data_IF_744285431016
#
_entry.id   IF_744285431016
#
_cell.length_a   1.000
_cell.length_b   1.000
_cell.length_c   1.000
_cell.angle_alpha   90.00
_cell.angle_beta   90.00
_cell.angle_gamma   90.00
#
_symmetry.space_group_name_H-M   'P 1'
#
loop_
_entity.id
_entity.type
_entity.pdbx_description
1 polymer ?
#
# COMPACT_ATOMS: atom_id res chain seq x y z
N UNK A 1 -27.10 -15.30 17.80
CA UNK A 1 -25.97 -14.92 18.48
C UNK A 1 -24.20 -15.43 19.09
N UNK A 2 -24.80 -16.36 19.77
CA UNK A 2 -23.16 -17.18 20.38
C UNK A 2 -22.56 -18.17 18.91
N UNK A 3 -23.18 -18.01 17.79
CA UNK A 3 -22.53 -18.78 16.49
C UNK A 3 -22.29 -17.63 15.72
N UNK A 4 -22.85 -16.87 15.20
CA UNK A 4 -22.58 -15.57 14.36
C UNK A 4 -21.16 -14.85 14.59
N UNK A 5 -21.35 -14.65 16.27
CA UNK A 5 -19.83 -13.96 16.74
C UNK A 5 -18.98 -15.25 16.54
N UNK A 6 -18.95 -16.16 16.38
CA UNK A 6 -17.47 -16.74 16.18
C UNK A 6 -17.29 -16.88 14.57
N UNK A 7 -18.25 -16.96 13.84
CA UNK A 7 -18.07 -16.95 12.27
C UNK A 7 -17.71 -15.38 11.76
N UNK A 8 -17.97 -14.68 12.30
CA UNK A 8 -17.82 -13.36 12.32
C UNK A 8 -15.94 -13.07 12.47
N UNK A 9 -15.60 -13.76 13.88
CA UNK A 9 -14.14 -14.02 14.47
C UNK A 9 -12.95 -14.52 13.38
N UNK A 10 -13.76 -15.47 13.12
CA UNK A 10 -12.99 -16.43 12.61
C UNK A 10 -12.62 -15.47 11.03
N UNK A 11 -13.44 -15.66 10.36
CA UNK A 11 -13.11 -14.56 9.02
C UNK A 11 -12.41 -13.44 9.40
N UNK A 12 -12.43 -12.72 10.65
CA UNK A 12 -11.31 -11.98 10.54
C UNK A 12 -9.85 -11.73 10.80
N UNK A 13 -9.98 -12.87 11.34
CA UNK A 13 -8.42 -13.54 12.42
C UNK A 13 -8.35 -14.34 10.56
N UNK A 14 -8.70 -15.27 9.78
CA UNK A 14 -8.58 -15.63 8.98
C UNK A 14 -7.80 -14.22 7.57
N UNK A 15 -8.62 -13.17 7.33
CA UNK A 15 -8.23 -12.02 6.49
C UNK A 15 -6.89 -11.86 7.42
N UNK A 16 -6.41 -11.27 8.60
CA UNK A 16 -5.44 -10.74 9.14
C UNK A 16 -4.57 -11.65 8.80
N UNK A 17 -4.56 -13.21 9.10
CA UNK A 17 -3.36 -14.24 8.26
C UNK A 17 -3.01 -13.94 7.31
N UNK A 18 -3.59 -14.01 6.31
CA UNK A 18 -4.01 -13.73 4.95
C UNK A 18 -3.37 -12.46 4.46
N UNK A 19 -3.58 -11.66 5.49
CA UNK A 19 -2.57 -10.24 5.03
C UNK A 19 -1.33 -10.37 5.31
N UNK A 20 -0.94 -10.48 6.69
CA UNK A 20 0.24 -10.94 7.00
C UNK A 20 0.88 -11.91 5.92
N UNK A 21 0.62 -12.69 5.55
CA UNK A 21 1.37 -14.03 4.81
C UNK A 21 1.70 -13.25 3.94
N UNK A 22 0.87 -12.96 2.95
CA UNK A 22 0.69 -12.37 1.96
C UNK A 22 1.87 -10.83 1.37
N UNK A 23 1.68 -9.69 3.07
CA UNK A 23 2.61 -8.70 3.18
C UNK A 23 3.99 -9.68 2.74
N UNK A 24 4.58 -10.49 3.76
CA UNK A 24 5.37 -10.84 3.99
C UNK A 24 5.99 -11.92 2.50
N UNK A 25 4.97 -12.43 2.10
CA UNK A 25 5.39 -13.38 0.71
C UNK A 25 5.60 -12.13 -0.38
N UNK A 26 5.26 -10.87 -0.54
CA UNK A 26 5.50 -9.90 -1.08
C UNK A 26 6.60 -9.26 -1.48
N UNK A 27 7.21 -9.12 0.16
CA UNK A 27 8.49 -8.80 0.65
C UNK A 27 9.59 -9.00 -0.07
N UNK A 28 9.33 -10.96 0.59
CA UNK A 28 10.19 -11.77 0.01
C UNK A 28 10.28 -11.55 -2.00
N UNK A 29 9.32 -12.14 -2.20
CA UNK A 29 9.28 -12.02 -3.64
C UNK A 29 10.24 -10.61 -4.49
N UNK A 30 9.72 -9.20 -3.86
CA UNK A 30 10.08 -8.27 -4.65
C UNK A 30 12.05 -8.61 -4.30
N UNK A 31 11.93 -8.63 -2.87
CA UNK A 31 13.70 -8.70 -2.59
C UNK A 31 14.49 -9.98 -3.84
N UNK A 32 13.84 -11.11 -3.72
CA UNK A 32 14.52 -11.82 -4.69
C UNK A 32 14.10 -11.41 -6.21
N UNK A 33 13.40 -10.70 -6.68
CA UNK A 33 13.48 -10.38 -8.29
C UNK A 33 14.37 -8.95 -8.64
N UNK A 34 14.87 -8.05 -7.49
CA UNK A 34 15.62 -7.20 -7.50
C UNK A 34 17.21 -7.59 -7.46
N UNK A 35 17.59 -8.64 -6.61
CA UNK A 35 18.65 -9.36 -6.37
C UNK A 35 18.90 -10.16 -7.48
N UNK A 36 17.78 -10.78 -8.19
CA UNK A 36 18.02 -11.46 -9.06
C UNK A 36 18.41 -10.37 -10.43
N UNK A 37 17.23 -9.69 -11.12
CA UNK A 37 17.49 -8.95 -12.22
C UNK A 37 18.71 -7.69 -12.11
N UNK A 38 19.00 -7.73 -10.99
CA UNK A 38 19.99 -6.58 -10.58
C UNK A 38 19.77 -4.96 -11.46
N UNK A 39 19.01 -4.63 -10.87
CA UNK A 39 17.94 -3.70 -11.34
C UNK A 39 18.43 -2.18 -11.02
N UNK A 40 18.76 -0.68 -11.12
CA UNK A 40 18.98 0.46 -10.53
C UNK A 40 17.26 1.22 -9.95
N UNK A 41 17.71 2.33 -9.46
CA UNK A 41 16.75 2.44 -8.25
C UNK A 41 15.42 2.73 -8.95
N UNK A 42 14.89 2.79 -10.30
CA UNK A 42 13.93 3.02 -10.89
C UNK A 42 13.19 2.05 -11.52
N UNK A 43 14.17 0.29 -11.32
CA UNK A 43 13.41 -0.90 -11.89
C UNK A 43 13.15 -1.49 -10.41
N UNK A 44 13.57 -0.87 -8.95
CA UNK A 44 13.03 -1.34 -7.77
C UNK A 44 11.75 -1.12 -7.73
N UNK A 45 11.48 0.24 -7.69
CA UNK A 45 10.43 1.30 -7.69
C UNK A 45 9.14 0.35 -8.41
N UNK A 46 9.57 0.22 -9.45
CA UNK A 46 8.68 -0.17 -10.98
C UNK A 46 8.51 -1.84 -10.37
N UNK A 47 9.09 -2.66 -9.80
CA UNK A 47 9.09 -3.82 -9.19
C UNK A 47 7.95 -3.93 -8.11
N UNK A 48 8.28 -2.85 -7.10
CA UNK A 48 7.20 -3.01 -6.18
C UNK A 48 5.98 -3.01 -6.32
N UNK A 49 5.91 -1.10 -7.04
CA UNK A 49 4.91 -0.92 -7.67
C UNK A 49 3.86 -1.89 -8.45
N UNK A 50 4.10 -2.43 -9.29
CA UNK A 50 3.78 -3.58 -9.78
C UNK A 50 3.09 -4.84 -9.25
N UNK A 51 4.15 -4.86 -7.90
CA UNK A 51 3.81 -6.46 -7.23
C UNK A 51 2.50 -5.92 -6.14
N UNK A 52 2.65 -4.50 -5.79
CA UNK A 52 1.08 -3.61 -5.25
C UNK A 52 0.00 -4.10 -5.90
N UNK A 53 0.01 -3.22 -6.97
CA UNK A 53 -0.83 -2.97 -8.08
C UNK A 53 -1.35 -4.31 -8.32
N UNK A 54 -0.59 -5.60 -8.70
CA UNK A 54 -1.04 -6.56 -9.20
C UNK A 54 -1.72 -7.38 -8.17
N UNK A 55 -1.28 -7.10 -6.77
CA UNK A 55 -2.33 -7.60 -5.49
C UNK A 55 -3.56 -6.70 -5.57
N UNK A 56 -3.66 -6.22 -5.70
CA UNK A 56 -5.11 -5.15 -5.90
C UNK A 56 -5.77 -5.53 -6.65
N UNK A 57 -5.28 -5.71 -8.09
CA UNK A 57 -6.16 -6.46 -9.46
C UNK A 57 -6.39 -7.52 -8.60
N UNK A 58 -5.54 -8.81 -8.38
CA UNK A 58 -5.77 -9.95 -7.74
C UNK A 58 -7.46 -10.10 -6.98
N UNK A 59 -7.52 -8.99 -5.90
CA UNK A 59 -8.31 -8.97 -4.90
C UNK A 59 -9.70 -8.67 -5.81
N UNK A 60 -9.60 -7.48 -6.59
CA UNK A 60 -10.47 -6.87 -7.31
C UNK A 60 -11.05 -8.06 -8.22
N UNK A 61 -10.43 -8.74 -8.86
CA UNK A 61 -10.39 -10.01 -9.53
C UNK A 61 -11.76 -11.37 -8.92
N UNK A 62 -10.78 -11.77 -7.80
CA UNK A 62 -11.05 -12.58 -6.80
C UNK A 62 -12.68 -12.41 -6.33
N UNK A 63 -12.79 -10.79 -5.94
CA UNK A 63 -14.32 -10.66 -5.35
C UNK A 63 -15.30 -10.23 -6.08
N UNK A 64 -15.02 -9.36 -7.43
CA UNK A 64 -16.07 -9.04 -8.54
C UNK A 64 -16.67 -10.35 -8.84
N UNK A 65 -15.87 -11.58 -9.08
CA UNK A 65 -16.37 -12.92 -9.47
C UNK A 65 -18.17 -13.29 -8.43
N UNK A 66 -17.70 -13.08 -7.34
CA UNK A 66 -18.29 -13.74 -5.90
C UNK A 66 -19.14 -12.49 -4.99
N UNK A 67 -19.39 -11.35 -5.02
CA UNK A 67 -20.17 -10.49 -4.24
C UNK A 67 -20.31 -9.15 -4.82
N UNK A 68 -21.73 -9.16 -5.03
CA UNK A 68 -22.62 -7.67 -5.54
C UNK A 68 -22.32 -6.68 -4.78
N UNK A 69 -22.10 -6.91 -3.85
CA UNK A 69 -22.10 -5.26 -3.35
C UNK A 69 -21.09 -4.87 -1.61
N UNK A 70 -20.03 -5.59 -1.30
CA UNK A 70 -19.28 -5.96 -0.49
C UNK A 70 -17.34 -5.93 -0.57
N UNK A 71 -18.16 -5.30 -2.33
CA UNK A 71 -16.51 -4.97 -3.22
C UNK A 71 -15.65 -4.18 -2.67
N UNK A 72 -15.52 -3.07 -1.98
CA UNK A 72 -14.57 -2.14 -1.52
C UNK A 72 -13.69 -2.30 -0.14
N UNK A 73 -14.53 -3.81 1.01
CA UNK A 73 -13.83 -4.16 2.28
C UNK A 73 -13.14 -5.19 1.58
N UNK A 74 -12.98 -5.63 0.69
CA UNK A 74 -11.89 -6.73 0.54
C UNK A 74 -10.59 -6.07 -0.13
N UNK A 75 -10.84 -5.18 -0.69
CA UNK A 75 -9.71 -4.36 -1.25
C UNK A 75 -8.57 -3.46 0.23
N UNK A 76 -9.04 -3.93 1.22
CA UNK A 76 -8.46 -3.41 2.43
C UNK A 76 -7.48 -4.50 3.14
N UNK A 77 -7.93 -5.73 2.63
CA UNK A 77 -6.92 -6.90 2.52
C UNK A 77 -5.59 -6.84 1.45
N UNK A 78 -5.25 -6.77 0.70
CA UNK A 78 -4.18 -5.73 0.47
C UNK A 78 -3.56 -4.62 0.53
N UNK A 79 -4.18 -3.85 0.87
CA UNK A 79 -3.89 -2.72 1.92
C UNK A 79 -2.93 -3.02 3.09
N UNK A 80 -3.68 -4.14 3.91
CA UNK A 80 -3.03 -4.64 5.21
C UNK A 80 -1.62 -5.45 4.71
N UNK A 81 -2.17 -6.30 3.76
CA UNK A 81 -0.72 -6.63 3.30
C UNK A 81 0.74 -5.44 3.00
N UNK A 82 0.41 -4.74 2.36
CA UNK A 82 1.07 -3.57 2.46
C UNK A 82 1.89 -2.94 3.19
N UNK A 83 1.02 -2.83 4.38
CA UNK A 83 1.56 -2.45 5.66
C UNK A 83 2.66 -3.32 6.29
N UNK A 84 2.06 -4.87 6.19
CA UNK A 84 3.16 -5.57 6.38
C UNK A 84 4.34 -6.01 5.58
N UNK A 85 4.08 -5.28 4.83
CA UNK A 85 4.97 -5.56 3.77
C UNK A 85 6.57 -4.55 4.04
N UNK A 86 5.72 -3.33 4.31
CA UNK A 86 6.46 -1.72 4.40
C UNK A 86 7.07 -2.40 6.41
N UNK A 87 6.30 -3.07 7.13
CA UNK A 87 7.17 -3.54 8.37
C UNK A 87 8.08 -4.71 8.00
N UNK A 88 7.97 -5.41 7.31
CA UNK A 88 9.31 -5.92 6.86
C UNK A 88 10.30 -5.79 5.70
N UNK A 89 10.02 -4.81 5.03
CA UNK A 89 11.44 -3.73 4.83
C UNK A 89 11.97 -2.94 5.84
N UNK A 90 11.66 -2.79 6.76
CA UNK A 90 11.64 -1.45 7.33
C UNK A 90 12.94 -2.37 8.20
N UNK A 91 11.77 -3.41 9.09
CA UNK A 91 12.79 -4.34 9.81
C UNK A 91 14.53 -4.70 9.02
N UNK A 92 13.90 -4.73 7.87
CA UNK A 92 15.88 -5.57 6.99
C UNK A 92 16.25 -4.21 6.87
N UNK A 93 15.46 -3.19 7.10
CA UNK A 93 16.53 -1.59 7.14
C UNK A 93 17.17 -1.81 8.44
N UNK A 94 16.38 -1.35 9.65
CA UNK A 94 17.04 -1.29 10.63
C UNK A 94 18.21 -2.53 11.18
N UNK A 95 17.89 -3.47 10.95
CA UNK A 95 19.42 -4.74 11.01
C UNK A 95 20.44 -4.60 10.09
N UNK A 96 20.17 -4.21 8.86
CA UNK A 96 21.18 -3.71 7.49
C UNK A 96 22.31 -2.23 8.05
N UNK A 97 21.26 -1.69 8.49
CA UNK A 97 22.03 -0.26 8.65
C UNK A 97 21.31 0.17 10.34
N UNK A 98 22.25 0.25 11.34
CA UNK A 98 22.15 0.06 12.54
C UNK A 98 22.62 1.57 12.85
N UNK A 99 21.88 2.23 12.35
CA UNK A 99 22.65 3.57 12.66
C UNK A 99 21.67 4.97 12.95
N UNK A 100 21.96 6.19 13.44
CA UNK A 100 20.71 7.30 13.49
C UNK A 100 20.14 7.74 11.72
N UNK A 101 20.67 6.83 10.97
CA UNK A 101 20.19 7.76 9.57
C UNK A 101 19.03 6.80 8.85
N UNK A 102 18.68 5.31 9.95
CA UNK A 102 17.64 4.33 9.66
C UNK A 102 16.59 4.88 10.20
N UNK A 103 16.54 5.98 11.54
CA UNK A 103 15.24 6.92 11.54
C UNK A 103 14.30 8.09 10.35
N UNK A 104 15.62 8.65 9.76
CA UNK A 104 14.75 8.77 8.64
C UNK A 104 14.74 8.12 7.27
N UNK A 105 15.24 6.85 7.08
CA UNK A 105 14.48 5.88 6.16
C UNK A 105 13.67 5.15 6.63
N UNK A 106 13.34 4.67 7.75
CA UNK A 106 12.28 4.55 7.95
C UNK A 106 10.56 5.59 7.95
N UNK A 107 11.14 6.37 8.44
CA UNK A 107 10.12 7.75 8.29
C UNK A 107 9.63 7.98 7.05
N UNK A 108 10.32 8.02 5.52
CA UNK A 108 10.15 8.05 4.60
C UNK A 108 9.52 6.72 3.74
N UNK A 109 10.11 5.70 4.00
CA UNK A 109 10.03 4.45 3.41
C UNK A 109 8.63 4.01 3.77
N UNK A 110 8.45 3.83 4.60
CA UNK A 110 7.15 3.40 5.40
C UNK A 110 5.82 4.05 4.80
N UNK A 111 5.18 5.61 4.80
CA UNK A 111 4.69 6.08 3.88
C UNK A 111 4.90 6.18 2.37
N UNK A 112 5.65 6.17 1.96
CA UNK A 112 5.32 5.90 0.25
C UNK A 112 4.55 4.44 0.07
N UNK A 113 5.21 3.51 1.14
CA UNK A 113 3.88 2.46 0.53
C UNK A 113 2.83 2.26 0.91
N UNK A 114 2.24 2.70 1.96
CA UNK A 114 1.25 3.21 2.34
C UNK A 114 0.31 4.49 1.36
N UNK A 115 0.86 5.07 1.35
CA UNK A 115 0.38 6.38 -0.14
C UNK A 115 -0.40 5.60 -1.18
N UNK A 116 1.08 4.90 -2.09
CA UNK A 116 0.40 4.22 -3.02
C UNK A 116 -0.78 3.66 -2.83
N UNK A 117 -0.16 2.43 -1.55
CA UNK A 117 -1.41 1.46 -1.58
C UNK A 117 -2.77 2.15 -1.41
N UNK A 118 -2.74 3.17 -0.59
CA UNK A 118 -4.44 4.08 -0.58
C UNK A 118 -4.61 4.40 -1.86
N UNK A 119 -3.78 5.88 -2.77
CA UNK A 119 -4.15 5.40 -4.07
C UNK A 119 -5.01 4.53 -5.04
N UNK A 120 -4.29 3.14 -5.17
CA UNK A 120 -4.60 1.89 -5.09
C UNK A 120 -6.22 1.54 -5.05
N UNK A 121 -6.33 1.62 -3.96
CA UNK A 121 -7.54 1.77 -3.14
C UNK A 121 -8.78 2.71 -3.50
N UNK A 122 -8.09 3.80 -3.91
CA UNK A 122 -9.21 4.86 -3.78
C UNK A 122 -9.63 4.85 -5.51
N UNK A 123 -8.27 4.50 -6.29
CA UNK A 123 -8.92 4.42 -8.01
C UNK A 123 -9.23 2.90 -8.39
N UNK A 124 -9.28 1.88 -7.52
CA UNK A 124 -10.14 0.77 -8.44
C UNK A 124 -11.37 0.83 -7.01
N UNK A 125 -11.71 1.49 -6.35
CA UNK A 125 -12.97 1.36 -5.60
C UNK A 125 -13.85 2.20 -6.26
N UNK A 126 -13.49 2.99 -6.64
CA UNK A 126 -14.42 3.84 -7.90
C UNK A 126 -13.99 3.16 -9.53
N UNK A 127 -15.27 3.11 -10.48
CA UNK A 127 -15.85 2.80 -11.71
C UNK A 127 -15.27 3.62 -12.62
N UNK A 128 -15.22 5.12 -12.24
CA UNK A 128 -15.02 5.98 -12.70
C UNK A 128 -13.20 6.52 -12.71
N UNK A 129 -12.72 5.83 -11.90
CA UNK A 129 -11.51 6.13 -11.90
C UNK A 129 -10.50 4.98 -12.23
N UNK A 130 -10.90 3.78 -12.43
CA UNK A 130 -10.37 2.49 -12.63
C UNK A 130 -10.06 2.31 -13.81
N UNK A 131 -10.61 2.80 -15.31
CA UNK A 131 -9.74 3.69 -16.42
C UNK A 131 -8.58 4.04 -16.61
N UNK A 132 -8.12 5.30 -15.20
CA UNK A 132 -6.90 6.01 -14.92
C UNK A 132 -5.86 4.87 -14.42
N UNK A 133 -6.05 3.58 -13.91
CA UNK A 133 -5.43 3.11 -12.97
C UNK A 133 -3.72 2.82 -13.41
N UNK A 134 -3.51 2.68 -15.02
CA UNK A 134 -2.02 2.39 -16.09
C UNK A 134 -1.78 4.15 -15.56
N UNK A 135 -2.69 5.05 -15.98
CA UNK A 135 -1.69 6.11 -15.75
C UNK A 135 -1.45 6.51 -13.56
N UNK A 136 -2.29 6.34 -12.74
CA UNK A 136 -1.82 5.79 -11.60
C UNK A 136 -0.35 5.11 -11.31
N UNK A 137 -0.32 4.04 -11.87
CA UNK A 137 0.65 3.12 -11.34
C UNK A 137 2.07 4.00 -12.10
N UNK A 138 2.31 4.46 -13.22
CA UNK A 138 2.84 5.30 -13.70
C UNK A 138 4.00 6.25 -12.94
N UNK A 139 2.57 6.92 -12.37
CA UNK A 139 2.64 8.44 -11.38
C UNK A 139 3.08 7.58 -10.02
N UNK A 140 2.88 6.59 -9.40
CA UNK A 140 3.04 5.93 -8.34
C UNK A 140 4.77 5.54 -8.49
N UNK A 141 4.83 5.16 -9.65
CA UNK A 141 6.61 4.58 -9.73
C UNK A 141 7.35 5.88 -9.77
N UNK A 142 6.67 6.59 -10.23
CA UNK A 142 7.69 7.92 -10.62
C UNK A 142 7.86 8.76 -9.05
N UNK A 143 6.78 8.45 -8.55
CA UNK A 143 6.96 8.95 -7.08
C UNK A 143 7.59 8.45 -6.03
N UNK A 144 7.79 7.20 -6.16
CA UNK A 144 8.41 6.03 -5.58
C UNK A 144 10.12 6.41 -6.07
N UNK A 145 10.17 6.30 -7.30
CA UNK A 145 11.98 6.52 -7.41
C UNK A 145 12.01 7.89 -6.98
N UNK A 146 11.52 9.02 -7.23
CA UNK A 146 11.75 10.35 -7.32
C UNK A 146 11.92 10.49 -5.34
N UNK A 147 11.11 9.76 -4.77
CA UNK A 147 11.66 9.60 -3.07
C UNK A 147 12.86 8.62 -2.81
N UNK A 148 13.07 7.77 -3.52
CA UNK A 148 14.25 6.99 -3.40
C UNK A 148 15.42 7.50 -4.20
N UNK A 149 15.89 8.88 -5.08
CA UNK A 149 16.51 9.42 -5.58
C UNK A 149 16.58 10.88 -4.25
N UNK A 150 15.71 11.29 -4.19
CA UNK A 150 15.49 12.62 -3.08
C UNK A 150 16.61 11.80 -1.63
N UNK A 151 16.52 10.96 -1.19
CA UNK A 151 17.42 10.39 -0.22
C UNK A 151 18.46 10.54 -0.63
N UNK A 152 19.18 9.92 -1.61
CA UNK A 152 20.44 10.12 -2.07
C UNK A 152 21.28 11.52 -2.61
N UNK A 153 20.10 12.45 -2.67
CA UNK A 153 20.54 13.62 -3.16
C UNK A 153 20.49 15.29 -1.97
N UNK A 154 19.86 14.97 -1.04
CA UNK A 154 19.69 15.99 -0.38
C UNK A 154 20.16 15.64 0.80
N UNK A 155 20.73 17.05 1.91
CA UNK A 155 21.40 16.31 3.23
C UNK A 155 20.07 16.26 3.90
N UNK A 156 20.23 15.24 5.27
CA UNK A 156 19.61 14.40 6.25
C UNK A 156 18.53 15.56 7.11
N UNK A 157 18.95 16.69 6.97
CA UNK A 157 17.91 18.14 7.68
C UNK A 157 16.81 18.17 7.38
N UNK A 158 17.09 18.61 5.42
CA UNK A 158 16.07 18.89 4.63
C UNK A 158 15.24 17.71 4.46
N UNK A 159 15.35 16.48 4.12
CA UNK A 159 15.01 15.19 4.06
C UNK A 159 14.30 15.01 5.14
N UNK A 160 14.71 15.17 6.27
CA UNK A 160 13.43 14.75 7.94
C UNK A 160 12.66 15.59 7.39
N UNK A 161 12.73 17.04 7.24
CA UNK A 161 11.26 17.93 7.33
C UNK A 161 10.33 17.64 5.92
N UNK A 162 11.08 17.69 4.71
CA UNK A 162 10.34 17.39 3.61
C UNK A 162 9.51 16.17 3.88
N UNK A 163 10.21 15.42 3.81
CA UNK A 163 9.51 13.60 3.58
C UNK A 163 8.48 13.45 4.78
N UNK A 164 8.67 13.82 6.57
CA UNK A 164 8.16 13.31 7.14
C UNK A 164 6.65 14.43 7.04
N UNK A 165 6.69 15.56 6.54
CA UNK A 165 5.88 16.41 6.69
C UNK A 165 4.74 16.52 5.26
N UNK A 166 5.46 16.06 4.37
CA UNK A 166 5.09 15.99 3.27
C UNK A 166 4.30 14.49 2.78
N UNK A 167 5.06 13.58 3.62
CA UNK A 167 4.37 11.92 2.96
C UNK A 167 3.23 11.72 4.40
N UNK A 168 3.72 12.01 5.53
CA UNK A 168 2.73 12.02 6.31
C UNK A 168 0.90 12.95 5.87
N UNK A 169 1.39 14.03 5.64
CA UNK A 169 -0.01 14.98 5.49
C UNK A 169 -0.60 14.25 3.77
N UNK A 170 0.58 13.80 2.97
CA UNK A 170 -0.04 12.86 2.15
C UNK A 170 -0.96 11.60 2.38
N UNK A 171 -0.50 11.09 2.95
CA UNK A 171 -0.97 9.88 4.22
C UNK A 171 -2.31 10.36 4.35
N UNK A 172 -2.42 11.46 5.89
CA UNK A 172 -4.02 11.63 5.71
C UNK A 172 -4.58 12.17 5.28
N UNK A 173 -4.00 12.57 4.20
CA UNK A 173 -5.21 13.49 3.07
C UNK A 173 -5.68 11.89 2.18
N UNK A 174 -5.23 11.48 1.55
CA UNK A 174 -5.54 10.21 1.39
C UNK A 174 -6.56 9.13 2.16
N UNK A 175 -6.30 9.26 3.15
CA UNK A 175 -6.75 8.36 4.03
C UNK A 175 -8.77 9.12 4.48
N UNK A 176 -8.46 10.76 4.14
CA UNK A 176 -9.40 11.48 4.39
C UNK A 176 -10.17 11.00 3.23
N UNK A 177 -9.51 11.04 1.53
CA UNK A 177 -10.31 10.73 0.53
C UNK A 177 -10.98 9.13 0.89
N UNK A 178 -10.37 8.05 0.78
CA UNK A 178 -11.11 7.28 1.23
C UNK A 178 -12.06 6.93 1.95
N UNK A 179 -12.06 7.64 3.13
CA UNK A 179 -12.99 7.78 3.90
C UNK A 179 -14.32 8.64 3.54
N UNK A 180 -13.85 9.61 3.00
CA UNK A 180 -15.05 10.24 2.31
C UNK A 180 -15.75 10.22 1.03
N UNK A 181 -14.90 8.67 0.30
CA UNK A 181 -15.70 7.95 -0.75
C UNK A 181 -16.12 7.04 -0.62
N UNK A 182 -15.68 6.35 0.86
CA UNK A 182 -16.41 5.12 1.35
C UNK A 182 -17.93 5.83 1.79
N UNK A 183 -17.75 6.97 2.59
CA UNK A 183 -19.13 7.72 3.39
C UNK A 183 -19.88 8.26 2.93
N UNK A 184 -19.48 8.69 1.25
CA UNK A 184 -20.61 9.45 0.20
C UNK A 184 -21.31 8.37 -0.75
N UNK A 185 -20.54 7.18 -0.49
CA UNK A 185 -20.78 5.83 -1.20
C UNK A 185 -22.59 5.50 -0.40
N UNK A 186 -22.11 5.40 0.49
CA UNK A 186 -22.76 4.65 1.80
C UNK A 186 -23.99 5.64 1.45
N UNK A 187 -23.87 7.00 1.90
CA UNK A 187 -24.87 7.96 1.93
C UNK A 187 -25.42 7.84 0.64
N UNK A 188 -25.31 7.68 -0.50
CA UNK A 188 -25.86 7.28 -1.98
C UNK A 188 -26.59 6.09 -1.99
N UNK A 189 -26.41 5.20 -1.42
CA UNK A 189 -26.92 3.72 -1.45
C UNK A 189 -28.04 3.44 -0.44
N UNK A 190 -27.82 4.36 1.03
CA UNK A 190 -29.47 4.55 1.97
C UNK A 190 -30.31 5.51 1.17
N UNK A 191 -29.79 6.08 0.01
CA UNK A 191 -31.46 7.21 -0.37
C UNK A 191 -31.92 6.03 -1.31
N UNK A 192 -31.75 4.86 -1.30
CA UNK A 192 -32.47 4.21 -2.71
C UNK A 192 -33.11 2.92 -2.23
#
# INVERSE_FOLDING_TARGET
>A
MKRENNSFLMENTLAVICSISAGFGLFLFTTWLETTIGGGILINAFIEEAAKLSLFLAALLLFSLRVKEKEIFYLFIPFFSICFYGIAENIIYFLRFPDTFIYFRLLYSYPVHLNTALLYLIFLSDKRLLPFTPLLFISTTFYHYGLNVLVLLIEESVLFFLMCTVNVSLFFLFVNLVNNCIFLRRALLDRR
#
